data_IF_096859690820
#
_entry.id   IF_096859690820
#
_cell.length_a   1.000
_cell.length_b   1.000
_cell.length_c   1.000
_cell.angle_alpha   90.00
_cell.angle_beta   90.00
_cell.angle_gamma   90.00
#
_symmetry.space_group_name_H-M   'P 1'
#
loop_
_entity.id
_entity.type
_entity.pdbx_description
1 polymer ?
#
# COMPACT_ATOMS: atom_id res chain seq x y z
N UNK A 1 12.32 -20.64 24.31
CA UNK A 1 12.00 -19.60 23.62
C UNK A 1 11.67 -18.81 22.24
N UNK A 2 10.10 -19.32 21.96
CA UNK A 2 10.19 -19.28 20.32
C UNK A 2 9.88 -18.36 19.94
N UNK A 3 11.30 -17.70 19.71
CA UNK A 3 10.93 -16.01 18.14
C UNK A 3 9.87 -17.20 17.41
N UNK A 4 8.78 -16.45 17.16
CA UNK A 4 8.31 -16.85 16.16
C UNK A 4 8.35 -15.90 15.21
N UNK A 5 9.60 -16.64 14.22
CA UNK A 5 9.77 -16.22 12.89
C UNK A 5 9.00 -16.00 12.12
N UNK A 6 7.88 -14.98 12.08
CA UNK A 6 7.37 -15.18 11.22
C UNK A 6 7.69 -14.64 9.78
N UNK A 7 7.27 -15.61 8.30
CA UNK A 7 8.33 -15.31 7.40
C UNK A 7 7.47 -13.68 7.09
N UNK A 8 9.00 -12.66 7.14
CA UNK A 8 8.88 -12.10 6.28
C UNK A 8 8.99 -12.53 5.05
N UNK A 9 7.93 -13.23 4.63
CA UNK A 9 7.78 -12.80 3.22
C UNK A 9 8.60 -11.64 2.22
N UNK A 10 9.92 -11.98 1.39
CA UNK A 10 9.99 -10.56 1.25
C UNK A 10 9.08 -10.74 0.29
N UNK A 11 8.96 -9.17 -0.01
CA UNK A 11 8.21 -8.74 -0.85
C UNK A 11 8.70 -9.26 -2.36
N UNK A 12 8.14 -10.01 -2.92
CA UNK A 12 8.43 -10.51 -4.20
C UNK A 12 8.67 -9.41 -5.00
N UNK A 13 9.16 -9.36 -6.55
CA UNK A 13 8.82 -8.50 -7.87
C UNK A 13 7.60 -8.61 -8.59
N UNK A 14 7.06 -9.30 -7.77
CA UNK A 14 5.76 -9.49 -8.21
C UNK A 14 4.51 -8.58 -7.21
N UNK A 15 4.76 -8.59 -6.03
CA UNK A 15 4.27 -7.56 -5.32
C UNK A 15 4.29 -6.21 -5.25
N UNK A 16 5.77 -5.81 -5.43
CA UNK A 16 5.82 -4.73 -6.03
C UNK A 16 5.37 -4.10 -7.14
N UNK A 17 5.29 -5.39 -7.75
CA UNK A 17 4.64 -5.01 -9.65
C UNK A 17 3.40 -4.66 -9.32
N UNK A 18 2.62 -5.25 -8.23
CA UNK A 18 1.29 -4.56 -7.81
C UNK A 18 1.05 -3.25 -7.29
N UNK A 19 1.92 -3.16 -5.99
CA UNK A 19 1.77 -2.19 -5.65
C UNK A 19 1.93 -0.62 -6.12
N UNK A 20 3.28 -0.79 -7.21
CA UNK A 20 3.77 -0.16 -7.85
C UNK A 20 1.86 0.38 -9.27
N UNK A 21 1.41 -1.01 -9.54
CA UNK A 21 0.35 -0.52 -10.25
C UNK A 21 -0.69 0.42 -9.70
N UNK A 22 -1.36 -0.36 -8.29
CA UNK A 22 -1.86 0.66 -7.75
C UNK A 22 -1.85 1.88 -7.61
N UNK A 23 -0.59 2.33 -7.13
CA UNK A 23 -0.01 3.46 -7.06
C UNK A 23 -0.48 4.69 -8.06
N UNK A 24 0.17 3.93 -9.33
CA UNK A 24 -0.13 4.68 -10.59
C UNK A 24 -1.57 4.59 -11.00
N UNK A 25 -2.41 3.55 -10.42
CA UNK A 25 -3.85 4.01 -10.91
C UNK A 25 -4.32 4.92 -10.19
N UNK A 26 -3.93 5.06 -8.75
CA UNK A 26 -4.11 6.21 -7.66
C UNK A 26 -3.97 7.44 -8.43
N UNK A 27 -2.94 7.69 -9.03
CA UNK A 27 -1.95 8.91 -9.04
C UNK A 27 -2.88 9.66 -10.85
N UNK A 28 -2.81 8.78 -11.46
CA UNK A 28 -3.61 8.54 -12.72
C UNK A 28 -5.05 8.96 -12.05
N UNK A 29 -5.84 8.93 -11.27
CA UNK A 29 -7.25 8.97 -11.32
C UNK A 29 -6.94 10.75 -10.19
N UNK A 30 -6.08 11.05 -9.31
CA UNK A 30 -5.72 11.76 -8.87
C UNK A 30 -4.96 13.27 -9.58
N UNK A 31 -4.55 12.66 -10.82
CA UNK A 31 -4.03 13.85 -11.35
C UNK A 31 -2.38 14.00 -10.93
N UNK A 32 -1.82 13.11 -9.79
CA UNK A 32 -0.91 13.21 -9.11
C UNK A 32 0.36 12.80 -10.15
N UNK A 33 1.25 13.61 -9.86
CA UNK A 33 2.79 13.16 -10.36
C UNK A 33 3.42 11.98 -9.51
N UNK A 34 3.68 10.68 -10.20
CA UNK A 34 4.23 9.67 -9.57
C UNK A 34 5.83 9.46 -8.58
N UNK A 35 6.02 11.22 -9.33
CA UNK A 35 7.44 11.37 -7.95
C UNK A 35 6.72 12.55 -7.39
N UNK A 36 5.57 13.08 -6.91
CA UNK A 36 5.17 14.32 -6.20
C UNK A 36 5.14 13.10 -4.64
N UNK A 37 5.39 14.54 -3.72
CA UNK A 37 5.88 13.74 -2.16
C UNK A 37 4.42 13.19 -1.79
N UNK A 38 3.45 13.16 -2.47
CA UNK A 38 2.12 12.58 -2.17
C UNK A 38 1.83 11.38 -2.87
N UNK A 39 2.18 11.18 -3.99
CA UNK A 39 2.22 9.70 -4.30
C UNK A 39 3.69 8.61 -3.67
N UNK A 40 4.22 9.29 -3.14
CA UNK A 40 5.37 8.69 -2.34
C UNK A 40 4.96 8.40 -0.74
N UNK A 41 4.08 9.68 -0.48
CA UNK A 41 3.55 8.91 0.88
C UNK A 41 2.78 7.96 0.96
N UNK A 42 1.80 7.81 -0.48
CA UNK A 42 0.95 6.82 -0.81
C UNK A 42 1.65 5.39 -0.63
N UNK A 43 2.76 5.69 -1.97
CA UNK A 43 3.59 4.43 -2.10
C UNK A 43 3.70 3.27 -0.90
N UNK A 44 4.95 4.39 0.15
CA UNK A 44 4.48 3.91 1.72
C UNK A 44 3.19 3.46 2.27
N UNK A 45 2.52 3.77 2.61
CA UNK A 45 1.19 3.31 3.08
C UNK A 45 1.02 1.81 2.45
N UNK A 46 1.28 2.21 0.80
CA UNK A 46 0.82 0.50 0.34
C UNK A 46 1.85 -0.44 0.41
N UNK A 47 2.45 -0.22 0.95
CA UNK A 47 4.10 -1.30 1.59
C UNK A 47 3.79 -1.51 3.16
N UNK A 48 3.32 -0.70 3.98
CA UNK A 48 2.91 -0.56 5.36
C UNK A 48 1.88 -1.75 5.47
N UNK A 49 0.35 -1.40 5.08
CA UNK A 49 -0.60 -2.35 4.59
C UNK A 49 -0.56 -3.81 4.11
N UNK A 50 0.87 -3.75 3.09
CA UNK A 50 1.17 -5.13 2.77
C UNK A 50 1.61 -5.68 3.17
N UNK A 51 2.86 -5.30 4.32
CA UNK A 51 3.48 -5.84 5.39
C UNK A 51 2.36 -6.48 6.58
N UNK A 52 1.54 -5.78 7.10
CA UNK A 52 0.52 -6.32 8.00
C UNK A 52 -0.36 -7.04 7.47
N UNK A 53 -0.68 -7.36 6.40
CA UNK A 53 -0.97 -8.47 5.63
C UNK A 53 -2.36 -8.34 4.73
N UNK A 54 -2.13 -7.39 4.37
CA UNK A 54 -3.23 -6.55 3.29
C UNK A 54 -2.94 -6.86 1.97
N UNK A 55 -2.81 -8.24 1.16
CA UNK A 55 -2.63 -8.08 -0.44
C UNK A 55 -3.34 -8.25 -1.12
N UNK A 56 -4.89 -8.46 -1.02
CA UNK A 56 -5.96 -7.75 -1.97
C UNK A 56 -5.53 -6.42 -2.22
N UNK A 57 -5.45 -6.41 -3.96
CA UNK A 57 -5.46 -5.20 -4.71
C UNK A 57 -6.56 -3.97 -4.70
N UNK A 58 -7.67 -4.88 -4.88
CA UNK A 58 -8.75 -3.70 -4.94
C UNK A 58 -9.18 -3.36 -2.91
N UNK A 59 -9.00 -3.67 -1.95
CA UNK A 59 -8.49 -3.32 -0.55
C UNK A 59 -7.13 -2.34 -0.25
N UNK A 60 -6.08 -2.72 -0.68
CA UNK A 60 -5.64 -1.66 -0.90
C UNK A 60 -5.35 -0.91 -1.72
N UNK A 61 -6.35 -0.46 -2.88
CA UNK A 61 -6.51 0.87 -3.65
C UNK A 61 -7.50 1.66 -2.59
N UNK A 62 -8.46 0.53 -2.08
CA UNK A 62 -9.38 1.76 -1.04
C UNK A 62 -8.83 2.37 0.30
N UNK A 63 -7.80 1.24 0.50
CA UNK A 63 -6.70 1.80 1.75
C UNK A 63 -5.84 3.25 1.34
N UNK A 64 -5.62 3.83 0.28
CA UNK A 64 -4.80 4.50 -0.05
C UNK A 64 -5.76 5.80 -0.61
N UNK A 65 -6.98 5.17 -1.01
CA UNK A 65 -8.03 6.09 -1.06
C UNK A 65 -8.75 6.43 -0.24
N UNK A 66 -8.87 7.86 -0.09
CA UNK A 66 -9.10 9.05 1.19
C UNK A 66 -10.11 8.34 1.77
N UNK A 67 -11.10 7.92 1.23
CA UNK A 67 -12.27 6.93 1.50
C UNK A 67 -12.56 6.26 2.54
N UNK A 68 -11.38 5.67 3.22
CA UNK A 68 -11.58 4.31 4.01
C UNK A 68 -11.11 4.76 5.21
N UNK A 69 -9.76 5.61 5.64
CA UNK A 69 -9.30 5.76 6.69
C UNK A 69 -10.25 6.54 7.95
N UNK A 70 -11.73 6.58 7.78
CA UNK A 70 -12.76 7.21 8.66
C UNK A 70 -12.86 6.34 9.62
N UNK A 71 -11.82 5.25 9.68
CA UNK A 71 -11.64 4.10 11.31
C UNK A 71 -10.14 4.66 12.15
N UNK A 72 -10.79 5.93 13.13
CA UNK A 72 -10.04 6.12 13.96
C UNK A 72 -8.91 6.85 13.90
N UNK A 73 -9.55 7.94 13.55
CA UNK A 73 -8.68 9.57 14.92
C UNK A 73 -9.75 9.54 16.06
N UNK A 74 -9.84 8.93 16.87
CA UNK A 74 -10.01 8.96 18.03
C UNK A 74 -9.41 9.48 19.39
#
# INVERSE_FOLDING_TARGET
MGTIFWPKDPLDGNDMTLLTSILRRWCERYQVELTAEESSRKAKELVEWFEFGVKDPVELEELIDDKYWLVSRI
#
